data_IF_460526373558
#
_entry.id   IF_460526373558
#
_cell.length_a   1.000
_cell.length_b   1.000
_cell.length_c   1.000
_cell.angle_alpha   90.00
_cell.angle_beta   90.00
_cell.angle_gamma   90.00
#
_symmetry.space_group_name_H-M   'P 1'
#
loop_
_entity.id
_entity.type
_entity.pdbx_description
1 polymer ?
#
# COMPACT_ATOMS: atom_id res chain seq x y z
N UNK A 1 -8.39 2.54 -28.61
CA UNK A 1 -9.33 3.16 -27.26
C UNK A 1 -8.26 3.35 -26.16
N UNK A 2 -8.49 3.96 -25.15
CA UNK A 2 -8.02 4.08 -24.05
C UNK A 2 -8.69 2.70 -22.82
N UNK A 3 -7.71 2.19 -22.19
CA UNK A 3 -8.13 0.71 -21.22
C UNK A 3 -9.07 1.69 -20.36
N UNK A 4 -9.84 1.32 -19.53
CA UNK A 4 -10.24 1.89 -18.17
C UNK A 4 -9.69 1.32 -17.65
N UNK A 5 -9.60 3.15 -16.40
CA UNK A 5 -8.35 2.70 -15.26
C UNK A 5 -9.04 1.55 -14.42
N UNK A 6 -10.32 0.58 -14.34
CA UNK A 6 -10.20 -0.25 -13.48
C UNK A 6 -9.60 -1.37 -13.67
N UNK A 7 -8.53 -1.27 -15.00
CA UNK A 7 -7.54 -3.11 -14.86
C UNK A 7 -6.28 -2.70 -14.19
N UNK A 8 -6.05 -1.56 -13.75
CA UNK A 8 -4.77 -0.87 -13.30
C UNK A 8 -4.74 -1.70 -11.83
N UNK A 9 -5.76 -1.53 -11.00
CA UNK A 9 -6.03 -2.08 -9.52
C UNK A 9 -5.92 -3.76 -9.08
N UNK A 10 -5.24 -4.89 -10.53
CA UNK A 10 -5.60 -6.19 -10.19
C UNK A 10 -4.35 -6.86 -9.37
N UNK A 11 -3.13 -5.94 -9.48
CA UNK A 11 -1.69 -6.66 -8.83
C UNK A 11 -1.29 -7.14 -7.76
N UNK A 12 -2.42 -6.24 -6.86
CA UNK A 12 -1.81 -5.92 -5.00
C UNK A 12 -2.25 -7.17 -4.07
N UNK A 13 -1.64 -8.60 -4.45
CA UNK A 13 -1.51 -9.61 -3.52
C UNK A 13 -0.70 -9.01 -2.00
N UNK A 14 -0.89 -8.95 -1.12
CA UNK A 14 0.20 -8.46 0.50
C UNK A 14 -0.45 -9.24 1.17
N UNK A 15 0.88 -9.65 2.03
CA UNK A 15 1.67 -9.80 3.48
C UNK A 15 2.51 -8.70 3.01
N UNK A 16 3.30 -9.24 4.27
CA UNK A 16 4.64 -8.46 4.93
C UNK A 16 5.72 -8.42 3.53
N UNK A 17 5.97 -9.29 2.50
CA UNK A 17 6.52 -9.11 1.53
C UNK A 17 6.46 -7.91 0.22
N UNK A 18 5.03 -7.59 0.90
CA UNK A 18 4.11 -6.57 -0.51
C UNK A 18 4.31 -5.35 -0.29
N UNK A 19 4.83 -4.86 1.34
CA UNK A 19 4.95 -3.22 1.34
C UNK A 19 6.01 -2.77 0.58
N UNK A 20 7.17 -3.44 0.51
CA UNK A 20 8.29 -3.25 -0.41
C UNK A 20 7.63 -3.01 -1.62
N UNK A 21 7.08 -3.96 -2.18
CA UNK A 21 6.72 -4.40 -3.97
C UNK A 21 6.12 -3.21 -4.35
N UNK A 22 5.25 -2.76 -3.29
CA UNK A 22 4.44 -1.74 -3.10
C UNK A 22 4.61 -0.08 -3.73
N UNK A 23 6.02 -0.39 -2.83
CA UNK A 23 6.82 0.80 -2.31
C UNK A 23 7.93 0.96 -4.03
N UNK A 24 8.02 -0.18 -5.02
CA UNK A 24 8.36 -0.09 -5.81
C UNK A 24 7.68 0.11 -7.09
N UNK A 25 6.44 -0.59 -7.03
CA UNK A 25 5.39 0.00 -7.90
C UNK A 25 5.13 1.74 -7.81
N UNK A 26 4.95 2.22 -6.83
CA UNK A 26 4.95 3.95 -6.67
C UNK A 26 6.45 4.30 -7.88
N UNK A 27 7.27 3.72 -7.49
CA UNK A 27 8.41 3.62 -8.11
C UNK A 27 8.21 3.85 -10.10
N UNK A 28 7.84 2.78 -10.34
CA UNK A 28 7.59 2.17 -11.64
C UNK A 28 6.31 2.53 -12.16
N UNK A 29 5.55 2.87 -11.63
CA UNK A 29 4.30 3.61 -12.18
C UNK A 29 3.40 4.50 -11.25
N UNK A 30 4.21 6.26 -10.90
CA UNK A 30 4.03 6.99 -10.43
C UNK A 30 2.28 7.51 -10.71
N UNK A 31 2.15 7.47 -12.07
CA UNK A 31 1.08 7.92 -12.72
C UNK A 31 -0.36 7.32 -12.18
N UNK A 32 -0.43 6.42 -11.54
CA UNK A 32 -1.20 5.45 -10.54
C UNK A 32 -1.94 6.05 -9.43
N UNK A 33 -0.67 6.36 -8.73
CA UNK A 33 -1.06 6.85 -7.38
C UNK A 33 -1.11 8.35 -7.61
N UNK A 34 -0.85 8.91 -8.44
CA UNK A 34 -1.16 10.49 -8.63
C UNK A 34 -2.78 10.48 -9.12
N UNK A 35 -2.99 9.87 -10.12
CA UNK A 35 -4.62 9.76 -10.60
C UNK A 35 -5.71 9.32 -9.49
N UNK A 36 -5.36 8.37 -8.75
CA UNK A 36 -5.69 7.91 -7.44
C UNK A 36 -6.07 8.74 -6.26
N UNK A 37 -4.86 9.29 -6.33
CA UNK A 37 -4.94 10.98 -5.55
C UNK A 37 -5.65 12.02 -6.05
N UNK A 38 -5.92 12.14 -7.23
CA UNK A 38 -6.58 13.20 -7.97
C UNK A 38 -8.13 12.78 -7.80
N UNK A 39 -8.42 11.67 -7.81
CA UNK A 39 -9.41 11.29 -8.15
C UNK A 39 -10.61 10.84 -6.33
N UNK A 40 -9.20 11.05 -5.63
CA UNK A 40 -9.97 11.15 -4.30
C UNK A 40 -10.20 12.86 -3.59
N UNK A 41 -9.40 13.70 -4.62
CA UNK A 41 -9.76 15.08 -4.14
C UNK A 41 -10.74 15.24 -5.16
N UNK A 42 -11.25 15.13 -6.15
CA UNK A 42 -11.76 16.07 -7.21
C UNK A 42 -13.24 15.07 -7.30
N UNK A 43 -13.28 13.56 -6.70
CA UNK A 43 -14.67 12.79 -7.26
C UNK A 43 -14.81 12.21 -5.82
N UNK A 44 -14.33 11.79 -5.33
CA UNK A 44 -14.34 10.41 -4.35
C UNK A 44 -13.78 11.09 -2.77
N UNK A 45 -14.04 12.23 -2.25
CA UNK A 45 -13.56 12.25 -1.15
C UNK A 45 -13.71 11.87 0.28
N UNK A 46 -14.92 10.77 0.40
CA UNK A 46 -14.40 9.57 1.44
C UNK A 46 -14.71 8.59 1.03
N UNK A 47 -14.81 7.32 2.01
CA UNK A 47 -15.49 5.76 1.37
C UNK A 47 -13.68 5.05 0.78
N UNK A 48 -14.77 3.77 -0.30
CA UNK A 48 -13.70 3.59 -0.98
C UNK A 48 -13.53 4.09 -1.89
N UNK A 49 -12.23 4.23 -3.03
CA UNK A 49 -12.17 4.85 -4.18
C UNK A 49 -13.03 4.47 -5.53
N UNK A 50 -13.05 2.83 -5.41
CA UNK A 50 -13.93 2.15 -6.11
C UNK A 50 -14.86 1.35 -5.13
N UNK A 51 -16.39 1.59 -6.03
CA UNK A 51 -17.43 0.73 -5.96
C UNK A 51 -17.14 -0.77 -5.67
N UNK A 52 -17.25 -1.94 -5.23
CA UNK A 52 -17.18 -3.25 -5.29
C UNK A 52 -15.94 -3.31 -4.67
N UNK A 53 -14.86 -2.87 -4.22
CA UNK A 53 -13.60 -2.99 -3.60
C UNK A 53 -13.77 -3.94 -2.31
N UNK A 54 -14.73 -3.86 -1.62
CA UNK A 54 -15.12 -4.94 -0.37
C UNK A 54 -14.62 -6.18 -1.00
N UNK A 55 -15.16 -6.84 -1.75
CA UNK A 55 -15.11 -8.05 -2.23
C UNK A 55 -13.76 -8.42 -2.99
N UNK A 56 -12.94 -8.05 -3.08
CA UNK A 56 -11.07 -7.99 -3.55
C UNK A 56 -10.37 -8.03 -1.59
N UNK A 57 -11.01 -6.91 -1.17
CA UNK A 57 -10.62 -7.05 0.67
C UNK A 57 -10.43 -7.95 1.10
N UNK A 58 -11.73 -8.48 1.06
CA UNK A 58 -12.32 -10.08 1.81
C UNK A 58 -11.10 -10.96 2.10
N UNK A 59 -10.38 -11.32 1.13
CA UNK A 59 -9.68 -12.27 1.02
C UNK A 59 -8.05 -11.81 1.56
N UNK A 60 -7.82 -10.62 1.38
CA UNK A 60 -6.55 -10.01 2.38
C UNK A 60 -7.10 -9.81 4.04
N UNK A 61 -8.04 -9.19 4.19
CA UNK A 61 -8.37 -8.68 5.75
C UNK A 61 -8.87 -10.22 6.36
N UNK A 62 -9.25 -11.39 5.48
CA UNK A 62 -9.08 -12.83 5.84
C UNK A 62 -7.86 -13.21 6.41
N UNK A 63 -6.63 -13.29 5.30
CA UNK A 63 -5.71 -13.43 5.57
C UNK A 63 -4.89 -12.49 7.17
N UNK A 64 -5.24 -11.96 6.99
CA UNK A 64 -4.62 -10.96 8.39
C UNK A 64 -5.78 -10.96 9.67
N UNK A 65 -6.36 -11.62 9.58
CA UNK A 65 -7.93 -12.08 10.82
C UNK A 65 -7.12 -13.65 11.29
N UNK A 66 -6.84 -14.63 10.43
CA UNK A 66 -6.00 -15.35 10.19
C UNK A 66 -5.03 -15.29 11.18
N UNK A 67 -4.21 -14.60 10.55
CA UNK A 67 -2.53 -14.31 11.45
C UNK A 67 -2.73 -13.50 12.58
N UNK A 68 -3.76 -12.35 12.51
CA UNK A 68 -3.72 -12.27 13.84
C UNK A 68 -4.55 -13.88 15.06
N UNK A 69 -5.13 -14.27 14.37
CA UNK A 69 -5.46 -15.57 15.74
C UNK A 69 -4.52 -16.68 15.87
N UNK A 70 -3.44 -16.40 15.08
CA UNK A 70 -2.51 -17.43 15.32
C UNK A 70 -1.51 -16.60 15.84
N UNK A 71 -1.46 -15.52 16.43
CA UNK A 71 -0.62 -14.54 17.05
C UNK A 71 0.53 -13.81 16.32
N UNK A 72 0.34 -14.05 15.53
CA UNK A 72 1.76 -13.62 14.23
C UNK A 72 1.46 -11.87 13.86
N UNK A 73 0.46 -11.75 13.83
CA UNK A 73 -0.15 -10.26 13.62
C UNK A 73 -0.37 -9.37 14.75
N UNK A 74 -0.27 -8.21 15.35
CA UNK A 74 -1.19 -7.70 16.50
C UNK A 74 -2.67 -7.49 16.30
N UNK A 75 -2.84 -7.69 17.39
CA UNK A 75 -4.89 -7.36 17.23
C UNK A 75 -5.17 -6.27 17.03
N UNK A 76 -6.80 -5.90 16.68
CA UNK A 76 -7.05 -4.61 15.78
C UNK A 76 -7.87 -5.12 14.64
N UNK A 77 -8.52 -3.97 14.26
CA UNK A 77 -9.53 -4.16 13.02
C UNK A 77 -8.64 -4.51 11.79
N UNK A 78 -8.73 -5.66 11.03
CA UNK A 78 -8.06 -6.17 9.75
C UNK A 78 -7.67 -5.47 8.97
N UNK A 79 -9.21 -4.51 8.71
CA UNK A 79 -8.99 -3.39 7.59
C UNK A 79 -7.75 -1.95 7.81
N UNK A 80 -7.72 -1.68 9.75
CA UNK A 80 -7.09 -0.49 9.74
C UNK A 80 -5.59 -1.39 9.50
N UNK A 81 -5.45 -1.99 9.82
CA UNK A 81 -3.73 -3.07 9.49
C UNK A 81 -3.83 -3.01 8.33
N UNK A 82 -3.99 -3.39 7.58
CA UNK A 82 -4.21 -3.16 6.22
C UNK A 82 -3.97 -1.92 5.53
N UNK A 83 -4.62 -0.70 6.28
CA UNK A 83 -4.23 0.56 5.94
C UNK A 83 -3.45 1.37 6.39
N UNK A 84 -2.48 0.99 7.71
CA UNK A 84 -1.56 1.04 7.86
C UNK A 84 -0.22 1.03 6.98
N UNK A 85 -0.51 -0.88 6.76
CA UNK A 85 0.59 -1.19 5.80
C UNK A 85 0.96 -0.20 4.73
N UNK A 86 -0.30 -0.33 4.20
CA UNK A 86 -0.56 1.02 2.64
C UNK A 86 0.13 2.39 3.39
N UNK A 87 -0.59 2.80 3.75
CA UNK A 87 -0.19 4.58 4.32
C UNK A 87 1.44 4.50 4.42
N UNK A 88 2.28 3.57 5.18
CA UNK A 88 3.81 3.38 5.33
C UNK A 88 4.45 3.36 4.19
N UNK A 89 3.62 2.13 3.11
CA UNK A 89 4.11 2.48 1.67
C UNK A 89 4.59 3.47 1.37
N UNK A 90 3.25 4.48 0.95
CA UNK A 90 3.33 5.61 0.69
C UNK A 90 4.37 7.25 0.84
N UNK A 91 5.40 6.31 2.18
CA UNK A 91 6.36 7.29 2.70
C UNK A 91 6.73 8.34 1.59
N UNK A 92 7.41 7.42 0.36
CA UNK A 92 8.25 8.06 -0.57
C UNK A 92 7.21 8.42 -1.70
N UNK A 93 5.92 8.01 -2.12
CA UNK A 93 5.30 7.93 -3.50
C UNK A 93 5.33 9.24 -3.84
N UNK A 94 4.86 9.82 -5.07
CA UNK A 94 4.83 11.04 -5.48
C UNK A 94 3.95 11.87 -5.26
N UNK A 95 3.12 11.49 -4.31
CA UNK A 95 1.77 12.22 -3.35
C UNK A 95 2.55 12.70 -2.55
N UNK A 96 3.98 12.19 -1.46
CA UNK A 96 4.19 12.63 -0.58
C UNK A 96 4.52 14.05 -0.55
N UNK A 97 4.09 14.32 0.68
CA UNK A 97 4.18 15.89 1.29
C UNK A 97 5.79 16.24 1.72
N UNK A 98 6.36 15.05 1.94
CA UNK A 98 7.65 15.15 2.68
C UNK A 98 8.74 14.87 1.70
N UNK A 99 9.27 13.96 0.69
CA UNK A 99 9.67 13.74 -0.22
C UNK A 99 9.02 13.07 -1.28
N UNK A 100 8.98 13.03 -2.54
CA UNK A 100 8.57 12.02 -3.48
C UNK A 100 9.95 11.70 -4.42
N UNK A 101 10.43 10.34 -4.15
CA UNK A 101 11.11 9.82 -4.82
C UNK A 101 10.74 9.25 -6.29
N UNK A 102 11.98 9.38 -7.13
CA UNK A 102 11.91 8.73 -8.51
C UNK A 102 12.82 7.96 -8.59
N UNK A 103 12.48 6.80 -9.95
CA UNK A 103 13.42 5.73 -10.62
C UNK A 103 15.09 6.25 -10.89
N UNK A 104 15.11 7.47 -10.56
CA UNK A 104 16.58 7.70 -11.30
C UNK A 104 17.33 7.92 -10.05
N UNK A 105 16.94 7.86 -9.11
CA UNK A 105 17.62 7.94 -7.70
C UNK A 105 18.11 6.87 -7.72
N UNK A 106 19.84 6.96 -7.01
CA UNK A 106 21.05 5.77 -6.85
C UNK A 106 20.30 3.98 -6.57
N UNK A 107 20.58 3.42 -6.55
CA UNK A 107 20.01 2.46 -6.12
C UNK A 107 20.11 1.90 -4.74
N UNK A 108 21.10 2.25 -4.29
CA UNK A 108 21.75 2.79 -2.47
C UNK A 108 20.77 2.82 -1.84
N UNK A 109 20.22 4.08 -2.17
CA UNK A 109 19.39 4.77 -1.57
C UNK A 109 17.83 4.27 -2.01
N UNK A 110 17.67 3.09 -2.56
CA UNK A 110 16.37 2.68 -2.76
C UNK A 110 16.54 1.23 -1.88
N UNK A 111 17.52 1.14 -1.66
CA UNK A 111 18.07 -0.42 -0.96
C UNK A 111 17.57 0.00 0.45
N UNK A 112 18.29 1.26 0.76
CA UNK A 112 18.37 2.04 2.63
C UNK A 112 16.75 2.28 2.70
N UNK A 113 16.15 2.75 1.83
CA UNK A 113 14.24 2.98 1.80
C UNK A 113 13.33 1.94 2.29
N UNK A 114 14.18 0.74 1.15
CA UNK A 114 13.19 -0.97 1.19
C UNK A 114 13.98 -1.29 2.53
N UNK A 115 14.82 -1.20 3.41
CA UNK A 115 15.43 -1.76 4.89
C UNK A 115 14.37 -1.11 5.63
N UNK A 116 15.05 -0.01 5.83
CA UNK A 116 14.01 0.67 6.94
C UNK A 116 12.30 0.74 6.61
N UNK A 117 11.47 0.80 5.37
CA UNK A 117 10.41 -0.02 5.31
C UNK A 117 10.09 -1.06 5.90
N UNK A 118 10.70 -2.09 5.80
CA UNK A 118 11.02 -3.70 6.16
C UNK A 118 10.70 -3.76 7.71
N UNK A 119 11.60 -2.75 8.12
CA UNK A 119 11.93 -3.27 9.73
C UNK A 119 10.43 -1.94 10.45
N UNK A 120 10.51 -0.93 9.37
CA UNK A 120 9.00 -0.22 10.38
C UNK A 120 8.06 -1.21 10.51
N UNK A 121 7.52 -1.61 9.37
CA UNK A 121 6.29 -2.38 8.86
C UNK A 121 6.54 -3.61 10.00
N UNK A 122 7.39 -4.31 9.68
CA UNK A 122 7.53 -5.64 10.59
C UNK A 122 6.99 -4.87 12.51
N UNK A 123 8.00 -3.56 12.49
CA UNK A 123 7.84 -3.74 14.04
C UNK A 123 6.65 -3.46 14.25
N UNK A 124 5.70 -2.33 13.46
CA UNK A 124 4.21 -2.03 13.41
C UNK A 124 2.96 -2.33 13.58
N UNK A 125 3.56 -4.07 12.87
CA UNK A 125 2.28 -5.34 12.71
C UNK A 125 2.58 -6.59 13.01
N UNK A 126 3.86 -6.80 14.29
CA UNK A 126 4.16 -8.03 14.99
C UNK A 126 3.02 -8.16 16.04
N UNK A 127 2.74 -8.82 16.42
CA UNK A 127 2.43 -8.88 18.12
C UNK A 127 3.00 -9.28 19.19
N UNK A 128 2.66 -8.00 20.02
CA UNK A 128 3.15 -7.99 21.55
C UNK A 128 3.58 -8.70 22.25
#
# INVERSE_FOLDING_TARGET
MPRSPVVVAEGMQVGVADTVRLYDEYLRRPDLIRLATWARLERQPAGHLVDGHGQYDDHKLRAIAEAQAAGRVRQGDPFDVMAMVIAMSMAWSPVSNVYAATDQEPSDVHEGRRTLLRACVRRAVTAD
#
